data_IF_549454960874
#
_entry.id   IF_549454960874
#
_cell.length_a   1.000
_cell.length_b   1.000
_cell.length_c   1.000
_cell.angle_alpha   90.00
_cell.angle_beta   90.00
_cell.angle_gamma   90.00
#
_symmetry.space_group_name_H-M   'P 1'
#
loop_
_entity.id
_entity.type
_entity.pdbx_description
1 polymer ?
#
# COMPACT_ATOMS: atom_id res chain seq x y z
N UNK A 1 -25.58 -7.20 -42.11
CA UNK A 1 -24.17 -7.09 -42.27
C UNK A 1 -23.00 -5.94 -40.95
N UNK A 2 -23.38 -4.96 -41.37
CA UNK A 2 -22.84 -4.15 -40.26
C UNK A 2 -23.27 -3.70 -39.09
N UNK A 3 -24.29 -4.20 -38.33
CA UNK A 3 -24.38 -4.36 -37.69
C UNK A 3 -24.25 -4.80 -36.29
N UNK A 4 -23.95 -6.26 -36.91
CA UNK A 4 -23.40 -7.07 -36.02
C UNK A 4 -21.76 -7.05 -35.76
N UNK A 5 -20.74 -6.52 -36.78
CA UNK A 5 -19.50 -6.15 -36.80
C UNK A 5 -19.48 -4.86 -35.58
N UNK A 6 -20.15 -4.21 -35.74
CA UNK A 6 -20.20 -3.42 -34.34
C UNK A 6 -20.34 -3.80 -32.98
N UNK A 7 -21.56 -4.70 -32.69
CA UNK A 7 -21.95 -5.58 -31.90
C UNK A 7 -20.49 -5.85 -30.81
N UNK A 8 -19.61 -7.20 -32.21
CA UNK A 8 -18.86 -8.03 -31.72
C UNK A 8 -17.87 -7.17 -31.60
N UNK A 9 -17.42 -6.03 -31.99
CA UNK A 9 -16.27 -5.20 -31.77
C UNK A 9 -16.19 -4.48 -30.51
N UNK A 10 -17.72 -4.17 -30.08
CA UNK A 10 -18.09 -3.82 -28.50
C UNK A 10 -17.75 -4.54 -27.75
N UNK A 11 -18.41 -5.97 -27.93
CA UNK A 11 -18.43 -6.55 -26.78
C UNK A 11 -16.73 -7.48 -27.12
N UNK A 12 -15.76 -7.77 -27.81
CA UNK A 12 -14.62 -7.67 -28.25
C UNK A 12 -13.48 -6.95 -26.83
N UNK A 13 -13.88 -5.45 -27.17
CA UNK A 13 -12.86 -4.45 -26.52
C UNK A 13 -13.41 -4.27 -25.35
N UNK A 14 -15.13 -4.40 -24.85
CA UNK A 14 -15.49 -4.62 -23.49
C UNK A 14 -14.37 -6.18 -22.72
N UNK A 15 -14.24 -6.98 -23.56
CA UNK A 15 -13.49 -8.11 -22.66
C UNK A 15 -12.69 -8.01 -22.49
N UNK A 16 -11.95 -7.15 -23.77
CA UNK A 16 -10.06 -7.18 -23.60
C UNK A 16 -10.02 -5.75 -22.45
N UNK A 17 -10.91 -4.86 -22.08
CA UNK A 17 -10.58 -4.06 -20.87
C UNK A 17 -10.90 -5.00 -19.59
N UNK A 18 -11.78 -5.77 -19.58
CA UNK A 18 -11.74 -6.47 -18.09
C UNK A 18 -10.97 -7.42 -18.07
N UNK A 19 -10.46 -7.76 -18.90
CA UNK A 19 -8.97 -8.67 -18.55
C UNK A 19 -7.74 -7.27 -18.14
N UNK A 20 -7.43 -6.76 -18.28
CA UNK A 20 -6.65 -5.42 -18.22
C UNK A 20 -6.57 -5.25 -16.77
N UNK A 21 -8.09 -4.66 -16.54
CA UNK A 21 -8.35 -4.53 -15.06
C UNK A 21 -8.46 -5.47 -14.31
N UNK A 22 -8.61 -6.90 -14.28
CA UNK A 22 -8.20 -7.63 -13.76
C UNK A 22 -6.54 -8.21 -13.00
N UNK A 23 -5.58 -7.85 -14.08
CA UNK A 23 -4.35 -8.09 -14.14
C UNK A 23 -3.71 -6.95 -13.59
N UNK A 24 -4.42 -5.67 -12.88
CA UNK A 24 -4.18 -4.55 -12.21
C UNK A 24 -4.77 -4.45 -10.49
N UNK A 25 -5.10 -5.55 -10.34
CA UNK A 25 -5.89 -5.64 -9.00
C UNK A 25 -4.71 -5.94 -7.96
N UNK A 26 -3.71 -6.14 -8.52
CA UNK A 26 -2.40 -6.16 -6.94
C UNK A 26 -3.01 -4.77 -6.63
N UNK A 27 -4.04 -4.96 -5.50
CA UNK A 27 -4.54 -3.84 -4.36
C UNK A 27 -3.44 -3.19 -3.78
N UNK A 28 -1.74 -3.33 -4.37
CA UNK A 28 -0.89 -2.72 -3.39
C UNK A 28 -1.42 -1.72 -2.45
N UNK A 29 -2.03 -2.12 -1.40
CA UNK A 29 -2.37 -0.88 -0.24
C UNK A 29 -1.81 -0.04 -0.03
N UNK A 30 -2.08 1.28 1.13
CA UNK A 30 -1.35 2.72 0.98
C UNK A 30 0.18 1.95 1.21
N UNK A 31 0.78 0.97 1.89
CA UNK A 31 1.71 0.57 1.68
C UNK A 31 2.92 -0.42 1.00
N UNK A 32 2.12 -0.31 -0.63
CA UNK A 32 2.57 -0.96 -1.90
C UNK A 32 2.67 -2.23 -1.66
N UNK A 33 3.63 -3.11 -1.77
CA UNK A 33 3.78 -4.20 -2.13
C UNK A 33 3.98 -5.27 -0.51
N UNK A 34 4.48 -4.44 0.49
CA UNK A 34 4.40 -4.64 1.83
C UNK A 34 2.31 -4.91 2.41
N UNK A 35 2.25 -5.63 3.13
CA UNK A 35 1.11 -5.50 4.20
C UNK A 35 1.64 -4.88 5.51
N UNK A 36 0.48 -3.45 5.70
CA UNK A 36 0.27 -3.00 6.28
C UNK A 36 0.64 -3.12 7.94
N UNK A 37 0.75 -4.79 8.50
CA UNK A 37 1.31 -5.27 9.95
C UNK A 37 2.58 -5.47 9.45
N UNK A 38 3.46 -6.21 8.00
CA UNK A 38 4.79 -6.36 8.04
C UNK A 38 5.83 -4.54 8.56
N UNK A 39 4.87 -3.58 7.84
CA UNK A 39 5.64 -2.33 7.45
C UNK A 39 5.80 -1.91 9.49
N UNK A 40 4.17 -2.01 9.88
CA UNK A 40 4.35 -2.00 11.41
C UNK A 40 5.36 -2.75 12.24
N UNK A 41 5.48 -3.97 11.72
CA UNK A 41 6.78 -4.76 13.05
C UNK A 41 8.33 -3.97 12.32
N UNK A 42 8.20 -3.45 11.29
CA UNK A 42 9.85 -2.78 11.00
C UNK A 42 9.84 -1.52 12.08
N UNK A 43 9.04 -1.20 13.04
CA UNK A 43 8.77 -0.01 14.26
C UNK A 43 9.44 -0.46 15.37
N UNK A 44 9.36 -2.05 15.62
CA UNK A 44 9.86 -2.48 17.46
C UNK A 44 11.10 -2.28 17.97
N UNK A 45 11.90 -1.75 16.74
CA UNK A 45 12.98 -1.40 17.27
C UNK A 45 13.05 0.52 17.85
N UNK A 46 11.66 1.05 17.80
CA UNK A 46 10.96 2.23 17.98
C UNK A 46 10.41 2.04 19.33
N UNK A 47 9.92 0.52 19.64
CA UNK A 47 9.05 0.64 20.67
C UNK A 47 8.91 1.15 22.22
N UNK A 48 10.37 1.50 22.27
CA UNK A 48 10.85 2.28 23.79
C UNK A 48 11.10 3.76 23.68
N UNK A 49 11.11 3.96 22.31
CA UNK A 49 11.22 5.82 21.99
C UNK A 49 9.82 5.78 21.85
N UNK A 50 9.06 5.25 21.24
CA UNK A 50 7.79 5.86 21.32
C UNK A 50 6.82 5.53 22.28
N UNK A 51 7.33 5.29 23.91
CA UNK A 51 6.83 5.47 24.96
C UNK A 51 7.15 6.95 25.75
N UNK A 52 8.67 6.54 26.06
CA UNK A 52 9.42 7.25 26.28
C UNK A 52 9.50 8.73 25.85
N UNK A 53 10.11 9.63 25.64
CA UNK A 53 10.69 10.84 24.98
C UNK A 53 11.95 11.47 25.46
N UNK A 54 12.40 10.50 26.45
CA UNK A 54 13.94 10.34 26.51
C UNK A 54 14.67 8.97 26.81
N UNK A 55 13.74 8.15 26.17
CA UNK A 55 14.44 6.64 25.78
C UNK A 55 15.54 7.26 24.67
N UNK A 56 16.41 6.26 24.83
CA UNK A 56 17.75 6.25 23.89
C UNK A 56 17.30 5.88 22.39
N UNK A 57 17.32 6.26 21.49
CA UNK A 57 17.15 5.94 20.04
C UNK A 57 18.06 5.21 19.13
N UNK A 58 17.92 4.02 19.10
CA UNK A 58 18.73 3.46 17.75
C UNK A 58 18.74 3.81 16.55
N UNK A 59 19.65 3.40 15.78
CA UNK A 59 20.16 3.57 14.52
C UNK A 59 19.32 2.97 13.48
N UNK A 60 19.07 2.34 13.47
CA UNK A 60 18.05 1.04 13.40
C UNK A 60 16.32 1.90 12.98
N UNK A 61 16.16 2.29 14.74
CA UNK A 61 14.79 3.08 14.76
C UNK A 61 14.49 4.26 13.93
N UNK A 62 15.76 4.92 14.16
CA UNK A 62 15.98 6.26 12.81
C UNK A 62 16.22 5.81 11.48
N UNK A 63 16.60 5.12 10.52
CA UNK A 63 16.63 4.33 9.51
C UNK A 63 14.61 3.81 9.17
N UNK A 64 14.55 3.35 9.92
CA UNK A 64 12.99 3.06 9.83
C UNK A 64 11.69 3.93 9.63
N UNK A 65 11.95 5.14 10.83
CA UNK A 65 11.18 6.55 10.75
C UNK A 65 11.65 6.88 9.17
N UNK A 66 12.44 7.30 8.98
CA UNK A 66 13.45 7.77 7.40
C UNK A 66 12.24 7.49 6.18
N UNK A 67 12.36 5.87 6.29
CA UNK A 67 12.19 4.83 5.46
C UNK A 67 10.27 5.17 5.61
N UNK A 68 9.58 4.97 6.40
CA UNK A 68 8.37 5.42 6.56
C UNK A 68 7.58 7.03 6.26
N UNK A 69 8.58 7.76 6.13
CA UNK A 69 8.20 9.24 6.36
C UNK A 69 8.22 9.58 4.87
N UNK A 70 8.99 8.77 4.34
CA UNK A 70 8.73 8.76 2.08
C UNK A 70 7.55 8.25 2.19
N UNK A 71 6.81 8.15 2.42
CA UNK A 71 5.34 7.51 2.46
C UNK A 71 4.23 7.23 3.12
N UNK A 72 3.69 8.78 3.73
CA UNK A 72 3.50 9.48 4.54
C UNK A 72 1.45 8.35 4.33
N UNK A 73 1.52 8.33 3.82
CA UNK A 73 -0.10 7.18 3.50
C UNK A 73 -0.26 6.00 4.10
N UNK A 74 1.02 5.17 3.69
CA UNK A 74 1.40 4.30 4.85
C UNK A 74 1.56 4.06 6.18
N UNK A 75 2.28 5.32 6.89
CA UNK A 75 1.84 5.69 8.00
C UNK A 75 0.43 6.14 8.65
N UNK A 76 -0.22 6.74 7.64
CA UNK A 76 -1.33 7.38 8.24
C UNK A 76 -2.37 6.43 8.50
N UNK A 77 -2.29 4.89 7.55
CA UNK A 77 -2.66 3.43 8.26
C UNK A 77 -3.25 3.26 9.97
N UNK A 78 -1.77 2.93 10.42
CA UNK A 78 -0.75 2.46 11.45
C UNK A 78 -1.57 3.42 12.48
N UNK A 79 -1.82 4.73 12.40
CA UNK A 79 -2.01 5.80 13.24
C UNK A 79 -3.83 5.74 13.45
N UNK A 80 -4.23 5.29 12.62
CA UNK A 80 -5.88 5.15 12.85
C UNK A 80 -6.26 4.02 13.15
N UNK A 81 -5.70 2.93 12.77
CA UNK A 81 -6.14 1.46 12.95
C UNK A 81 -6.25 1.70 14.93
N UNK A 82 -5.63 2.24 15.26
CA UNK A 82 -5.28 2.16 16.91
C UNK A 82 -5.86 3.55 17.33
N UNK A 83 -6.79 4.04 17.17
CA UNK A 83 -7.78 4.59 17.77
C UNK A 83 -9.43 4.81 18.11
#
# INVERSE_FOLDING_TARGET
>A
MASATKFICLVGLVVLVSFVRLQNVDAAGECGKSSPDNEAMKMIPCAEAAQDENAPVSATCCTQVRQIGHNPSCLCCYALEHR
#
